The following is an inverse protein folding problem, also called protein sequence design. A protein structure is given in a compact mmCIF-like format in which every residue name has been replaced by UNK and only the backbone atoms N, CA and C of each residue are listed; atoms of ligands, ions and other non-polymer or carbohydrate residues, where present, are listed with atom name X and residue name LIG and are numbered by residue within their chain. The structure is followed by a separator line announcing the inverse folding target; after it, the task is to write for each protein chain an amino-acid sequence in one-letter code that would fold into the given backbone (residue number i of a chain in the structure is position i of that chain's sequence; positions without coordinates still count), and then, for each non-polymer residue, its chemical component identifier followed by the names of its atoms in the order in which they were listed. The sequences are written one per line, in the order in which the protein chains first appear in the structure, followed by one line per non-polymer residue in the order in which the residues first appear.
data_IF_988277688078
#
_entry.id   IF_988277688078
#
_cell.length_a   1.000
_cell.length_b   1.000
_cell.length_c   1.000
_cell.angle_alpha   90.00
_cell.angle_beta   90.00
_cell.angle_gamma   90.00
#
_symmetry.space_group_name_H-M   'P 1'
#
loop_
_entity.id
_entity.type
_entity.pdbx_description
1 polymer ?
#
# COMPACT_ATOMS: atom_id res chain seq x y z
N UNK A 1 -12.78 36.30 -32.90
CA UNK A 1 -12.59 36.04 -32.02
C UNK A 1 -13.40 34.56 -31.86
N UNK A 2 -14.22 33.90 -32.65
CA UNK A 2 -14.65 32.63 -32.98
C UNK A 2 -13.88 31.56 -32.61
N UNK A 3 -12.87 31.50 -33.56
CA UNK A 3 -11.60 30.51 -33.42
C UNK A 3 -11.24 30.74 -32.08
N UNK A 4 -11.13 31.30 -31.06
CA UNK A 4 -10.17 31.41 -29.97
C UNK A 4 -10.97 31.00 -29.05
N UNK A 5 -12.65 30.79 -29.33
CA UNK A 5 -13.02 30.21 -27.98
C UNK A 5 -13.40 28.88 -28.30
N UNK A 6 -13.59 28.22 -29.58
CA UNK A 6 -13.45 26.95 -29.98
C UNK A 6 -12.47 26.59 -29.33
N UNK A 7 -11.08 27.31 -29.78
CA UNK A 7 -9.90 26.01 -29.04
C UNK A 7 -9.54 26.15 -28.05
N UNK A 8 -10.32 27.26 -27.00
CA UNK A 8 -10.16 26.72 -25.58
C UNK A 8 -11.06 25.86 -24.85
N UNK A 9 -12.37 25.79 -25.58
CA UNK A 9 -13.47 24.64 -24.91
C UNK A 9 -12.70 23.45 -25.43
N UNK A 10 -12.19 23.16 -26.29
CA UNK A 10 -11.75 21.95 -26.86
C UNK A 10 -10.62 21.27 -25.89
N UNK A 11 -9.60 22.33 -25.74
CA UNK A 11 -8.28 22.27 -24.58
C UNK A 11 -8.80 21.69 -22.99
N UNK A 12 -9.86 22.58 -22.68
CA UNK A 12 -10.97 21.94 -21.71
C UNK A 12 -11.36 20.70 -21.76
N UNK A 13 -11.86 20.22 -22.18
CA UNK A 13 -12.57 19.00 -22.22
C UNK A 13 -11.21 18.13 -22.58
N UNK A 14 -10.02 18.31 -23.29
CA UNK A 14 -9.26 17.16 -23.03
C UNK A 14 -8.75 17.37 -21.80
N UNK A 15 -8.43 18.12 -20.89
CA UNK A 15 -7.99 18.10 -20.09
C UNK A 15 -8.66 17.50 -19.22
N UNK A 16 -10.13 17.48 -18.85
CA UNK A 16 -11.42 17.12 -18.15
C UNK A 16 -10.90 15.34 -18.84
N UNK A 17 -11.10 15.03 -19.44
CA UNK A 17 -11.07 13.91 -20.16
C UNK A 17 -9.24 13.07 -19.35
N UNK A 18 -8.31 13.99 -19.48
CA UNK A 18 -7.21 13.39 -18.81
C UNK A 18 -7.08 13.32 -16.98
N UNK A 19 -8.01 14.20 -16.61
CA UNK A 19 -8.08 13.95 -15.43
C UNK A 19 -9.21 12.98 -15.09
N UNK A 20 -10.02 12.48 -15.61
CA UNK A 20 -11.02 10.76 -15.27
C UNK A 20 -10.06 10.08 -16.13
N UNK A 21 -9.31 10.03 -16.75
CA UNK A 21 -8.23 8.90 -17.09
C UNK A 21 -7.30 8.37 -16.00
N UNK A 22 -7.27 9.72 -15.60
CA UNK A 22 -5.97 9.14 -14.11
C UNK A 22 -6.60 9.08 -13.04
N UNK A 23 -7.61 9.89 -13.00
CA UNK A 23 -8.51 9.33 -11.60
C UNK A 23 -8.87 7.49 -11.47
N UNK A 24 -9.19 7.15 -12.99
CA UNK A 24 -9.80 5.50 -12.97
C UNK A 24 -8.55 4.86 -12.13
N UNK A 25 -7.48 5.63 -13.04
CA UNK A 25 -6.10 4.82 -12.80
C UNK A 25 -5.59 4.95 -11.45
N UNK A 26 -5.86 5.70 -10.94
CA UNK A 26 -5.73 5.72 -9.53
C UNK A 26 -6.85 4.72 -8.35
N UNK A 27 -7.94 5.12 -9.05
CA UNK A 27 -9.30 4.04 -8.26
C UNK A 27 -8.61 2.39 -8.42
N UNK A 28 -8.23 2.31 -10.18
CA UNK A 28 -7.89 0.71 -10.15
C UNK A 28 -6.78 0.36 -10.29
N UNK A 29 -5.18 0.98 -10.30
CA UNK A 29 -4.38 0.57 -9.86
C UNK A 29 -3.94 0.00 -11.56
N UNK A 30 -4.51 -0.42 -12.44
CA UNK A 30 -3.93 -0.78 -13.50
C UNK A 30 -4.79 -0.33 -15.39
N UNK A 31 -3.84 -0.44 -15.83
CA UNK A 31 -4.33 0.12 -17.21
C UNK A 31 -5.51 -1.20 -17.91
N UNK A 32 -5.32 -2.03 -17.52
CA UNK A 32 -6.19 -2.91 -18.15
C UNK A 32 -7.71 -2.76 -17.34
N UNK A 33 -7.61 -3.06 -16.23
CA UNK A 33 -8.71 -2.15 -15.60
C UNK A 33 -9.33 -1.07 -15.62
N UNK A 34 -8.66 -0.32 -16.28
CA UNK A 34 -9.40 1.12 -16.66
C UNK A 34 -9.97 0.85 -17.37
N UNK A 35 -9.24 0.15 -19.07
CA UNK A 35 -10.09 -0.04 -20.47
C UNK A 35 -11.42 -1.18 -19.71
N UNK A 36 -11.42 -2.23 -18.91
CA UNK A 36 -12.12 -3.37 -18.72
C UNK A 36 -13.48 -2.52 -18.11
N UNK A 37 -13.12 -1.81 -16.85
CA UNK A 37 -14.20 -1.09 -16.36
C UNK A 37 -15.31 -0.13 -17.03
N UNK A 38 -14.33 0.79 -18.21
CA UNK A 38 -14.52 1.82 -19.18
C UNK A 38 -15.07 0.76 -20.37
N UNK A 39 -15.79 -0.56 -20.23
CA UNK A 39 -15.97 -1.45 -21.63
C UNK A 39 -15.06 -1.49 -22.80
N UNK A 40 -13.81 -1.00 -22.57
CA UNK A 40 -12.94 -0.67 -23.85
C UNK A 40 -13.14 0.57 -25.12
N UNK A 41 -14.43 1.34 -24.44
CA UNK A 41 -14.93 2.25 -25.26
C UNK A 41 -14.05 3.96 -25.03
N UNK A 42 -12.91 3.54 -24.46
CA UNK A 42 -12.44 4.75 -24.37
C UNK A 42 -11.86 5.46 -25.24
N UNK A 43 -11.80 6.48 -25.76
CA UNK A 43 -11.03 7.25 -27.26
C UNK A 43 -9.34 7.18 -26.85
N UNK A 44 -9.13 6.44 -26.51
CA UNK A 44 -7.39 6.65 -26.09
C UNK A 44 -7.37 5.22 -26.36
N UNK A 45 -6.24 5.15 -26.59
CA UNK A 45 -5.47 3.83 -27.20
C UNK A 45 -4.83 3.26 -25.68
N UNK A 46 -4.39 2.49 -25.41
CA UNK A 46 -3.41 1.11 -24.22
C UNK A 46 -2.32 2.14 -23.86
N UNK A 47 -1.49 2.20 -24.92
CA UNK A 47 -0.02 3.18 -24.86
C UNK A 47 -0.55 4.65 -24.65
N UNK A 48 -1.45 5.55 -25.32
CA UNK A 48 -2.34 6.77 -24.70
C UNK A 48 -2.42 7.00 -23.52
N UNK A 49 -2.90 5.48 -22.79
CA UNK A 49 -3.15 5.56 -21.27
C UNK A 49 -1.89 5.72 -20.24
N UNK A 50 -0.90 5.03 -20.79
CA UNK A 50 0.17 4.61 -20.40
C UNK A 50 1.37 6.15 -20.36
N UNK A 51 0.99 7.25 -21.55
CA UNK A 51 2.19 8.26 -21.83
C UNK A 51 1.12 8.89 -21.15
N UNK A 52 0.02 8.77 -20.89
CA UNK A 52 -0.63 10.10 -19.97
C UNK A 52 -0.46 10.16 -18.12
N UNK A 53 -0.39 8.74 -18.01
CA UNK A 53 -0.43 8.51 -16.80
C UNK A 53 1.36 9.53 -16.35
N UNK A 54 2.20 8.89 -17.60
CA UNK A 54 3.96 8.93 -17.11
C UNK A 54 3.62 10.89 -17.51
N UNK A 55 3.33 11.15 -18.17
CA UNK A 55 3.35 12.68 -17.85
C UNK A 55 2.34 13.78 -16.65
N UNK A 56 1.56 13.02 -15.86
CA UNK A 56 1.02 13.39 -15.28
C UNK A 56 1.74 13.13 -13.80
N UNK A 57 3.26 12.27 -13.74
CA UNK A 57 3.83 12.10 -12.83
C UNK A 57 3.27 10.98 -12.12
N UNK A 58 2.22 10.30 -12.29
CA UNK A 58 1.66 9.19 -11.69
C UNK A 58 2.50 7.88 -11.82
N UNK A 59 3.18 7.42 -10.23
CA UNK A 59 3.69 6.05 -10.52
C UNK A 59 3.07 4.97 -10.39
N UNK A 60 3.44 4.67 -11.13
CA UNK A 60 2.81 2.84 -11.62
C UNK A 60 2.41 2.05 -10.25
N UNK A 61 1.62 1.62 -10.46
CA UNK A 61 1.31 0.51 -9.11
C UNK A 61 1.69 -0.95 -9.17
N UNK A 62 2.57 -1.29 -8.37
CA UNK A 62 3.26 -2.24 -8.18
C UNK A 62 1.69 -3.69 -7.71
N UNK A 63 1.56 -4.17 -8.72
CA UNK A 63 0.31 -4.90 -8.19
C UNK A 63 0.47 -6.20 -7.95
N UNK A 64 -0.31 -6.68 -7.11
CA UNK A 64 -0.52 -8.34 -6.55
C UNK A 64 -0.27 -9.44 -7.10
N UNK A 65 0.11 -8.96 -8.50
CA UNK A 65 -0.09 -9.81 -9.90
C UNK A 65 0.68 -10.94 -9.71
N UNK A 66 0.07 -12.18 -8.60
CA UNK A 66 -0.08 -13.54 -9.56
C UNK A 66 -0.91 -14.40 -8.41
N UNK A 67 -1.04 -15.57 -9.18
CA UNK A 67 -1.90 -16.65 -9.13
C UNK A 67 -1.07 -17.54 -7.97
N UNK A 68 0.09 -16.95 -7.74
CA UNK A 68 1.14 -17.59 -6.33
C UNK A 68 0.31 -16.63 -5.23
N UNK A 69 0.18 -15.43 -5.38
CA UNK A 69 -0.18 -14.82 -3.89
C UNK A 69 -1.55 -15.45 -3.66
N UNK A 70 -2.42 -15.92 -4.54
CA UNK A 70 -3.80 -16.43 -3.89
C UNK A 70 -3.57 -17.78 -3.39
N UNK A 71 -2.90 -18.43 -3.87
CA UNK A 71 -2.29 -19.82 -3.56
C UNK A 71 -1.71 -19.38 -2.39
N UNK A 72 -0.82 -18.66 -1.44
CA UNK A 72 -0.26 -18.44 -0.59
C UNK A 72 -1.49 -18.41 0.36
N UNK A 73 -2.23 -17.43 0.22
CA UNK A 73 -3.20 -16.68 0.57
C UNK A 73 -4.61 -18.08 0.66
N UNK A 74 -4.99 -18.88 0.39
CA UNK A 74 -5.67 -20.23 0.55
C UNK A 74 -4.48 -20.76 1.31
N UNK A 75 -3.67 -21.26 1.24
CA UNK A 75 -2.54 -22.28 1.96
C UNK A 75 -2.76 -21.87 4.02
N UNK A 76 -2.50 -20.62 3.85
CA UNK A 76 -2.72 -19.80 5.20
C UNK A 76 -3.63 -20.12 5.87
N UNK A 77 -4.86 -19.92 5.27
CA UNK A 77 -6.78 -20.15 5.86
C UNK A 77 -6.15 -21.44 6.20
N UNK A 78 -5.87 -23.07 5.63
CA UNK A 78 -6.22 -23.75 5.88
C UNK A 78 -4.97 -24.22 6.68
N UNK A 79 -4.07 -23.87 6.76
CA UNK A 79 -2.90 -24.16 7.40
C UNK A 79 -3.06 -24.12 9.00
N UNK A 80 -4.28 -23.04 9.03
CA UNK A 80 -4.91 -22.71 10.82
C UNK A 80 -5.72 -23.99 11.44
N UNK A 81 -6.05 -24.90 10.73
CA UNK A 81 -6.76 -26.55 10.96
C UNK A 81 -5.81 -27.66 10.70
N UNK A 82 -4.72 -27.61 11.28
CA UNK A 82 -3.39 -28.59 10.93
C UNK A 82 -3.59 -29.83 10.30
N UNK A 83 -3.89 -29.24 9.07
CA UNK A 83 -4.28 -30.17 7.72
C UNK A 83 -2.85 -30.72 6.65
N UNK A 84 -2.80 -31.67 6.31
CA UNK A 84 -1.44 -32.42 6.24
C UNK A 84 -1.64 -31.73 4.34
N UNK A 85 -0.27 -31.26 3.71
CA UNK A 85 0.40 -30.93 3.01
C UNK A 85 -0.70 -31.32 1.76
N UNK A 86 -0.73 -32.97 1.73
CA UNK A 86 -1.54 -33.30 0.61
C UNK A 86 -3.06 -32.99 0.86
N UNK A 87 -3.61 -33.10 1.85
CA UNK A 87 -5.19 -32.10 1.74
C UNK A 87 -5.27 -30.90 1.80
N UNK A 88 -4.28 -30.14 1.98
CA UNK A 88 -4.22 -28.98 1.44
C UNK A 88 -3.91 -28.82 -0.37
N UNK A 89 -3.36 -29.42 -0.69
CA UNK A 89 -3.45 -29.42 -2.20
C UNK A 89 -4.54 -30.28 -2.93
N UNK A 90 -5.28 -31.03 -2.19
CA UNK A 90 -6.53 -31.27 -2.69
C UNK A 90 -7.59 -30.36 -2.67
N UNK A 91 -7.37 -29.24 -2.07
CA UNK A 91 -8.36 -28.53 -1.73
C UNK A 91 -8.45 -27.18 -2.65
N UNK A 92 -6.97 -26.88 -3.26
CA UNK A 92 -6.43 -25.53 -3.87
C UNK A 92 -7.65 -25.47 -4.95
N UNK A 93 -8.18 -24.19 -5.18
CA UNK A 93 -8.90 -23.89 -5.99
C UNK A 93 -8.20 -24.36 -7.72
N UNK A 94 -9.14 -24.89 -8.52
CA UNK A 94 -8.63 -25.56 -10.00
C UNK A 94 -7.49 -24.50 -11.25
N UNK A 95 -7.90 -23.04 -10.72
CA UNK A 95 -6.96 -21.95 -11.19
C UNK A 95 -5.67 -22.06 -10.43
N UNK A 96 -5.68 -22.61 -9.64
CA UNK A 96 -4.48 -22.71 -8.87
C UNK A 96 -2.87 -24.12 -9.30
N UNK A 97 -3.38 -24.08 -10.45
CA UNK A 97 -2.29 -25.01 -11.08
C UNK A 97 -0.65 -24.82 -11.01
N UNK A 98 -0.04 -25.50 -9.64
CA UNK A 98 0.94 -25.89 -9.25
C UNK A 98 1.09 -27.47 -8.40
N UNK A 99 2.43 -27.68 -8.70
CA UNK A 99 2.72 -28.93 -8.16
C UNK A 99 3.10 -28.81 -6.75
N UNK A 100 2.80 -30.26 -6.21
CA UNK A 100 2.85 -30.63 -5.00
C UNK A 100 4.62 -29.67 -4.39
N UNK A 101 5.22 -29.84 -4.71
CA UNK A 101 6.56 -29.69 -4.05
C UNK A 101 7.18 -28.07 -4.97
N UNK A 102 6.16 -27.37 -5.78
CA UNK A 102 6.31 -25.91 -5.76
C UNK A 102 5.45 -25.46 -4.32
N UNK A 103 4.53 -26.10 -3.65
CA UNK A 103 3.77 -25.85 -2.71
C UNK A 103 4.71 -26.08 -1.67
N UNK A 104 5.29 -26.78 -1.11
CA UNK A 104 5.94 -27.03 -0.36
C UNK A 104 6.71 -26.44 -0.03
N UNK A 105 8.09 -26.23 -1.12
CA UNK A 105 8.88 -24.62 -1.08
C UNK A 105 8.36 -23.75 -0.98
N UNK A 106 6.92 -23.28 -1.25
CA UNK A 106 6.49 -22.02 -1.28
C UNK A 106 6.50 -21.87 0.71
N UNK A 107 5.31 -23.05 1.28
CA UNK A 107 5.38 -22.88 2.34
C UNK A 107 6.45 -22.72 3.59
N UNK A 108 7.60 -23.48 2.98
CA UNK A 108 9.35 -23.70 3.67
C UNK A 108 9.58 -22.02 3.41
N UNK A 109 9.75 -21.48 2.12
CA UNK A 109 10.11 -20.47 2.55
C UNK A 109 9.85 -19.01 3.08
N UNK A 110 8.07 -19.21 3.50
CA UNK A 110 7.16 -18.51 4.31
C UNK A 110 8.21 -18.42 5.55
N UNK A 111 8.37 -19.75 6.56
CA UNK A 111 8.58 -20.66 7.40
C UNK A 111 9.76 -19.86 7.87
N UNK A 112 10.84 -19.59 7.03
CA UNK A 112 12.42 -19.39 6.76
C UNK A 112 12.45 -17.29 6.64
N UNK A 113 10.64 -17.13 6.54
CA UNK A 113 11.18 -15.49 6.46
C UNK A 113 11.66 -14.94 5.24
N UNK A 114 11.51 -16.07 4.01
CA UNK A 114 12.30 -15.71 2.45
C UNK A 114 10.58 -14.96 2.50
N UNK A 115 10.96 -13.26 2.26
CA UNK A 115 9.90 -12.43 1.33
C UNK A 115 9.97 -12.51 0.26
N UNK A 116 8.92 -12.56 -0.66
CA UNK A 116 9.18 -12.20 -2.18
C UNK A 116 8.29 -11.36 -3.00
N UNK A 117 7.32 -10.44 -1.86
CA UNK A 117 6.81 -9.42 -2.57
C UNK A 117 7.21 -8.13 -1.76
N UNK A 118 7.70 -6.76 -2.19
CA UNK A 118 8.35 -5.62 -1.51
C UNK A 118 7.10 -5.03 -1.08
N UNK A 119 6.97 -3.93 0.08
CA UNK A 119 5.32 -2.78 0.00
C UNK A 119 6.58 -1.67 0.97
N UNK A 120 5.53 -0.57 0.84
CA UNK A 120 6.04 0.73 1.20
C UNK A 120 4.85 0.81 2.41
N UNK A 121 4.97 0.85 3.33
CA UNK A 121 4.18 2.09 4.64
C UNK A 121 4.88 3.37 5.34
N UNK A 122 3.92 4.40 5.25
CA UNK A 122 4.06 5.12 5.29
C UNK A 122 3.53 6.22 7.21
N UNK A 123 4.72 5.78 7.97
CA UNK A 123 4.10 6.52 8.97
C UNK A 123 4.48 8.56 8.86
N UNK A 124 2.93 9.11 8.83
CA UNK A 124 2.92 10.10 8.78
C UNK A 124 2.12 10.84 9.73
N UNK A 125 2.97 12.15 9.61
CA UNK A 125 2.73 12.82 11.09
C UNK A 125 2.75 14.32 11.23
N UNK A 126 2.18 15.07 11.92
CA UNK A 126 2.22 16.64 11.38
C UNK A 126 3.83 16.94 12.25
N UNK A 127 4.21 18.04 11.70
CA UNK A 127 5.64 18.52 11.82
C UNK A 127 5.68 18.84 13.15
N UNK A 128 4.58 19.54 13.99
CA UNK A 128 4.62 20.26 15.24
C UNK A 128 4.10 18.75 16.06
N UNK A 129 3.59 17.74 15.49
CA UNK A 129 3.13 16.67 16.48
C UNK A 129 3.42 15.34 16.58
N UNK A 130 4.71 14.91 16.15
CA UNK A 130 5.76 13.66 16.07
C UNK A 130 4.49 12.05 16.43
N UNK A 131 4.13 12.94 17.73
CA UNK A 131 3.28 11.77 18.72
C UNK A 131 1.69 11.30 18.16
N UNK A 132 1.46 11.68 16.87
CA UNK A 132 0.14 11.40 16.02
C UNK A 132 0.11 10.73 14.58
N UNK A 133 -0.49 10.15 14.63
CA UNK A 133 0.06 9.37 13.24
C UNK A 133 -1.21 8.94 12.34
N UNK A 134 -0.82 9.99 11.06
CA UNK A 134 -2.49 9.32 10.02
C UNK A 134 -2.63 8.03 9.75
N UNK A 135 -3.96 7.82 10.22
CA UNK A 135 -4.53 6.86 10.07
C UNK A 135 -6.06 6.62 9.04
N UNK A 136 -6.40 5.46 8.16
CA UNK A 136 -7.45 5.35 8.16
C UNK A 136 -8.01 4.36 7.87
N UNK A 137 -9.41 3.96 7.32
CA UNK A 137 -10.41 3.02 7.04
C UNK A 137 -9.71 2.09 5.57
N UNK A 138 -9.83 1.03 5.72
CA UNK A 138 -9.05 0.18 4.22
C UNK A 138 -10.36 -0.12 4.04
N UNK A 139 -10.73 0.68 2.65
CA UNK A 139 -11.95 0.17 1.74
C UNK A 139 -11.61 -0.63 0.66
N UNK A 140 -10.49 -0.85 -0.07
CA UNK A 140 -10.07 -1.64 -1.08
C UNK A 140 -10.46 -3.29 -0.64
N UNK A 141 -10.13 -4.13 -1.90
CA UNK A 141 -10.44 -5.27 -1.74
C UNK A 141 -9.92 -5.85 -0.33
N UNK A 142 -10.97 -6.71 0.64
CA UNK A 142 -10.10 -7.27 1.97
C UNK A 142 -9.50 -8.70 1.20
N UNK A 143 -8.38 -8.69 2.46
CA UNK A 143 -7.11 -9.99 2.35
C UNK A 143 -7.47 -10.53 3.27
N UNK A 144 -8.16 -11.10 3.80
CA UNK A 144 -8.24 -11.79 5.60
C UNK A 144 -6.90 -12.45 5.59
N UNK A 145 -6.21 -13.14 5.07
CA UNK A 145 -5.09 -13.77 4.83
C UNK A 145 -3.35 -13.32 5.05
N UNK A 146 -3.72 -11.96 4.93
CA UNK A 146 -2.86 -10.78 5.16
C UNK A 146 -3.76 -10.09 6.52
N UNK A 147 -4.55 -10.29 7.10
CA UNK A 147 -4.81 -9.87 8.25
C UNK A 147 -5.32 -8.23 7.66
N UNK A 148 -6.06 -8.47 6.48
CA UNK A 148 -6.75 -6.98 6.29
C UNK A 148 -8.24 -6.98 5.33
N UNK A 149 -8.88 -7.39 6.63
CA UNK A 149 -10.43 -7.16 6.63
C UNK A 149 -11.00 -5.61 6.35
N UNK A 150 -11.77 -5.45 5.39
CA UNK A 150 -12.60 -4.69 5.12
C UNK A 150 -12.72 -3.40 6.27
N UNK A 151 -12.78 -2.80 5.97
CA UNK A 151 -13.13 -1.40 6.87
C UNK A 151 -11.76 -1.13 8.38
N UNK A 152 -10.62 -2.23 8.26
CA UNK A 152 -9.89 -2.30 8.95
C UNK A 152 -9.01 -0.33 9.15
N UNK A 153 -8.38 -0.80 9.87
CA UNK A 153 -7.52 0.88 10.67
C UNK A 153 -6.08 0.24 10.10
N UNK A 154 -6.14 1.65 9.08
CA UNK A 154 -4.57 1.03 8.13
C UNK A 154 -3.46 2.33 8.74
N UNK A 155 -2.30 1.92 7.90
CA UNK A 155 -1.36 3.48 7.65
C UNK A 155 -1.46 3.21 6.22
N UNK A 156 -1.43 5.04 5.78
CA UNK A 156 -1.14 4.37 3.78
C UNK A 156 -0.10 3.51 3.78
N UNK A 157 -0.17 2.57 3.08
CA UNK A 157 0.84 1.64 2.40
C UNK A 157 0.23 0.57 0.98
N UNK A 158 0.98 0.37 0.53
CA UNK A 158 1.01 -0.20 -1.05
C UNK A 158 2.19 -1.22 -1.53
N UNK A 159 2.04 -2.43 -2.28
CA UNK A 159 3.01 -2.85 -2.90
C UNK A 159 3.98 -2.20 -3.80
N UNK A 160 5.41 -2.35 -3.98
CA UNK A 160 6.06 -1.45 -4.45
C UNK A 160 6.80 -2.71 -5.58
N UNK A 161 7.70 -1.78 -6.00
CA UNK A 161 8.80 -3.18 -6.85
C UNK A 161 9.93 -2.88 -6.78
N UNK A 162 10.69 -4.80 -7.18
CA UNK A 162 11.63 -5.18 -5.94
C UNK A 162 12.58 -4.41 -6.09
N UNK A 163 12.96 -3.41 -7.27
CA UNK A 163 14.33 -2.67 -7.25
C UNK A 163 14.12 -1.07 -7.48
N UNK A 164 12.84 -1.01 -6.71
CA UNK A 164 12.14 0.38 -7.05
C UNK A 164 13.16 1.67 -6.09
N UNK A 165 13.26 3.03 -6.53
CA UNK A 165 13.82 3.91 -5.69
C UNK A 165 12.86 4.24 -4.53
N UNK A 166 13.49 4.42 -3.05
CA UNK A 166 12.68 4.85 -2.05
C UNK A 166 11.39 5.92 -2.18
N UNK A 167 11.96 6.75 -3.14
CA UNK A 167 11.26 8.03 -3.37
C UNK A 167 10.22 7.96 -4.09
N UNK A 168 10.15 7.20 -5.18
CA UNK A 168 9.16 6.62 -6.26
C UNK A 168 8.38 5.53 -5.77
N UNK A 169 8.70 4.75 -4.45
CA UNK A 169 7.69 3.58 -3.60
C UNK A 169 6.99 5.32 -2.34
N UNK A 170 7.56 5.94 -1.76
CA UNK A 170 6.52 6.78 -1.05
C UNK A 170 5.80 7.46 -2.21
N UNK A 171 6.21 8.61 -3.24
CA UNK A 171 5.27 9.10 -4.16
C UNK A 171 3.96 8.75 -4.29
N UNK A 172 4.11 7.15 -4.74
CA UNK A 172 3.29 6.12 -5.22
C UNK A 172 2.26 5.77 -3.95
N UNK A 173 2.70 6.00 -3.05
CA UNK A 173 1.57 5.69 -1.73
C UNK A 173 1.22 6.92 -1.17
N UNK A 174 2.09 8.00 -1.39
CA UNK A 174 1.34 9.21 -1.19
C UNK A 174 0.33 9.72 -2.22
N UNK A 175 0.38 9.41 -3.64
CA UNK A 175 -0.77 9.85 -4.49
C UNK A 175 -1.46 9.18 -4.50
N UNK A 176 -1.83 7.68 -4.04
CA UNK A 176 -2.98 6.51 -3.85
C UNK A 176 -3.52 6.51 -2.97
N UNK A 177 -3.01 6.48 -1.61
CA UNK A 177 -3.65 6.30 -0.30
C UNK A 177 -3.70 7.68 0.49
N UNK A 178 -3.40 8.72 0.10
CA UNK A 178 -3.25 10.07 0.84
C UNK A 178 -4.03 11.07 0.09
N UNK A 179 -3.36 11.84 -0.87
CA UNK A 179 -3.36 13.03 -1.38
C UNK A 179 -3.62 12.26 -3.46
N UNK A 180 -4.46 11.86 -3.48
CA UNK A 180 -4.98 11.39 -4.77
C UNK A 180 -5.74 12.91 -5.67
N UNK A 181 -6.27 13.40 -5.35
CA UNK A 181 -6.73 14.66 -6.02
C UNK A 181 -5.88 15.73 -6.12
N UNK A 182 -4.89 15.86 -4.98
CA UNK A 182 -3.47 16.75 -5.33
C UNK A 182 -2.65 16.27 -6.28
N UNK A 183 -2.62 14.69 -6.76
CA UNK A 183 -2.07 14.16 -7.61
C UNK A 183 -2.69 14.29 -9.24
N UNK A 184 -4.07 14.10 -8.97
CA UNK A 184 -5.07 14.78 -10.27
C UNK A 184 -5.08 15.77 -10.74
N UNK A 185 -4.82 16.90 -9.81
CA UNK A 185 -4.68 17.94 -10.10
C UNK A 185 -3.52 19.19 -10.20
N UNK A 186 -2.51 17.75 -10.02
CA UNK A 186 -0.61 17.94 -10.24
C UNK A 186 -0.03 19.00 -9.26
N UNK A 187 -0.97 19.36 -8.17
CA UNK A 187 -0.46 20.11 -7.39
C UNK A 187 -0.06 19.40 -6.12
N UNK A 188 0.47 18.09 -6.52
CA UNK A 188 1.44 17.48 -4.93
C UNK A 188 2.52 18.26 -4.80
N UNK A 189 3.22 17.90 -3.49
CA UNK A 189 4.12 18.90 -3.06
C UNK A 189 5.50 18.26 -2.96
N UNK A 190 6.38 17.88 -3.78
CA UNK A 190 7.02 16.89 -3.98
C UNK A 190 8.47 16.94 -3.21
N UNK A 191 8.77 18.01 -2.07
CA UNK A 191 9.44 18.48 -1.25
C UNK A 191 8.93 18.01 -0.43
N UNK A 192 8.03 17.21 0.47
CA UNK A 192 8.05 16.40 1.37
C UNK A 192 8.50 15.35 1.14
N UNK A 193 9.37 15.07 0.17
CA UNK A 193 9.71 13.72 0.11
C UNK A 193 11.43 14.16 -0.40
N UNK A 194 12.55 14.05 0.80
CA UNK A 194 13.95 13.90 0.54
C UNK A 194 14.50 12.65 -0.18
N UNK A 195 15.22 13.56 -1.16
CA UNK A 195 16.19 12.37 -1.94
C UNK A 195 16.39 11.49 -1.62
N UNK A 196 17.10 11.22 -0.67
CA UNK A 196 17.79 10.14 0.04
C UNK A 196 17.06 9.34 1.39
N UNK A 197 15.54 9.36 1.18
CA UNK A 197 14.92 8.79 2.16
C UNK A 197 15.06 7.32 2.72
N UNK A 198 15.61 6.80 4.00
CA UNK A 198 15.78 5.97 4.43
C UNK A 198 14.50 5.30 4.99
N UNK A 199 14.12 4.04 5.09
CA UNK A 199 13.14 3.55 6.05
C UNK A 199 13.79 3.39 7.58
N UNK A 200 13.14 3.61 8.62
CA UNK A 200 13.70 3.54 9.89
C UNK A 200 13.08 2.16 10.17
N UNK A 201 12.16 1.47 9.61
CA UNK A 201 12.08 -0.38 10.11
C UNK A 201 11.62 -0.94 9.02
N UNK A 202 12.18 -2.28 9.01
CA UNK A 202 11.16 -3.43 8.20
C UNK A 202 10.46 -4.12 8.78
N UNK A 203 9.28 -4.28 7.86
CA UNK A 203 8.49 -5.41 8.84
C UNK A 203 8.03 -6.36 7.61
N UNK A 204 7.92 -7.62 8.57
CA UNK A 204 7.29 -8.88 7.93
C UNK A 204 5.84 -9.43 7.60
N UNK A 205 5.34 -8.86 6.60
CA UNK A 205 3.50 -9.34 6.48
C UNK A 205 3.13 -10.50 5.62
N UNK A 206 3.29 -11.96 6.45
CA UNK A 206 3.32 -12.93 5.45
C UNK A 206 4.74 -12.90 4.33
N UNK A 207 4.62 -12.89 3.21
CA UNK A 207 5.56 -13.30 2.43
C UNK A 207 6.05 -11.32 2.38
N UNK A 208 5.25 -10.38 2.48
CA UNK A 208 5.88 -9.10 2.09
C UNK A 208 6.74 -8.43 2.93
N UNK A 209 7.50 -8.04 2.71
CA UNK A 209 8.69 -7.51 3.31
C UNK A 209 8.50 -5.95 3.58
N UNK A 210 8.22 -5.16 4.20
CA UNK A 210 7.33 -3.78 4.12
C UNK A 210 8.74 -2.89 4.62
N UNK A 211 8.66 -1.80 3.40
CA UNK A 211 9.73 -0.64 4.36
C UNK A 211 9.17 0.46 4.51
N UNK A 212 9.21 0.91 5.91
CA UNK A 212 8.26 2.09 6.63
C UNK A 212 9.30 2.75 6.59
N UNK A 213 8.88 3.84 5.96
CA UNK A 213 9.41 5.20 6.33
C UNK A 213 8.35 6.47 6.72
N UNK A 214 9.27 7.47 7.54
CA UNK A 214 8.67 8.54 8.23
C UNK A 214 8.26 9.75 7.09
N UNK A 215 7.09 10.33 7.57
CA UNK A 215 7.34 11.91 6.60
C UNK A 215 6.65 12.81 7.35
N UNK A 216 6.93 14.02 7.88
CA UNK A 216 6.61 14.96 8.27
C UNK A 216 5.60 15.90 7.53
N UNK A 217 4.57 16.27 7.88
CA UNK A 217 3.16 17.18 6.75
C UNK A 217 3.54 18.28 7.58
N UNK A 218 3.46 19.50 6.30
CA UNK A 218 3.37 20.52 7.21
C UNK A 218 2.42 21.04 7.41
N UNK A 219 1.72 21.98 8.60
CA UNK A 219 0.67 22.14 8.84
C UNK A 219 -0.16 22.48 8.13
N UNK A 220 -0.33 23.61 7.02
CA UNK A 220 -1.04 23.41 5.87
C UNK A 220 -1.76 22.01 5.31
N UNK A 221 -0.97 21.05 5.25
CA UNK A 221 -1.63 19.61 4.47
C UNK A 221 -2.06 18.75 5.58
N UNK A 222 -2.42 19.53 7.16
CA UNK A 222 -3.14 18.28 7.80
C UNK A 222 -4.38 18.46 8.19
N UNK A 223 -4.91 19.50 7.47
CA UNK A 223 -6.54 19.71 7.20
C UNK A 223 -7.05 18.10 6.27
N UNK A 224 -8.09 17.61 7.28
CA UNK A 224 -8.76 16.26 6.41
C UNK A 224 -9.19 16.66 5.23
N UNK A 225 -9.13 17.88 4.71
CA UNK A 225 -9.61 18.39 3.42
C UNK A 225 -8.67 18.49 2.21
N UNK A 226 -7.77 17.81 2.82
CA UNK A 226 -6.06 17.55 2.21
C UNK A 226 -6.39 16.72 1.48
N UNK A 227 -6.91 15.13 2.65
CA UNK A 227 -7.06 13.96 2.87
C UNK A 227 -7.87 13.29 1.38
N UNK A 228 -7.33 12.51 0.28
CA UNK A 228 -8.59 11.89 -0.58
C UNK A 228 -7.76 10.76 -0.69
N UNK A 229 -8.33 9.69 -0.99
CA UNK A 229 -8.25 8.23 -1.61
C UNK A 229 -8.83 7.75 -2.39
N UNK A 230 -9.30 6.42 -3.13
CA UNK A 230 -9.73 5.91 -3.51
C UNK A 230 -9.92 4.49 -2.31
N UNK A 231 -8.89 4.16 -1.67
CA UNK A 231 -8.85 2.64 -1.07
C UNK A 231 -8.59 3.15 0.12
N UNK A 232 -8.63 4.20 1.38
CA UNK A 232 -8.86 4.30 2.24
C UNK A 232 -9.42 5.92 2.34
N UNK A 233 -10.95 5.82 3.59
CA UNK A 233 -11.44 6.90 3.82
C UNK A 233 -10.88 7.19 5.29
N UNK A 234 -12.01 8.09 5.82
CA UNK A 234 -11.88 8.59 6.84
C UNK A 234 -10.24 8.77 7.47
N UNK A 235 -9.89 9.45 6.68
CA UNK A 235 -8.09 10.29 7.19
C UNK A 235 -8.39 10.82 8.84
N UNK A 236 -7.55 10.31 9.79
CA UNK A 236 -7.54 11.17 10.54
C UNK A 236 -6.21 10.96 11.63
N UNK A 237 -5.77 11.29 12.41
CA UNK A 237 -4.78 11.46 13.32
C UNK A 237 -4.83 10.94 14.39
N UNK A 238 -4.44 9.47 14.87
CA UNK A 238 -4.64 9.12 16.29
C UNK A 238 -3.14 8.86 16.58
N UNK A 239 -3.04 8.87 18.46
CA UNK A 239 -2.03 8.84 19.57
C UNK A 239 -1.31 7.85 18.62
N UNK A 240 0.26 7.80 18.82
CA UNK A 240 1.42 6.11 18.56
C UNK A 240 0.97 5.56 19.41
N UNK A 241 0.30 5.74 21.05
CA UNK A 241 0.07 4.88 21.65
C UNK A 241 -1.29 3.78 21.86
N UNK A 242 -1.90 4.48 20.91
CA UNK A 242 -3.40 3.95 20.85
C UNK A 242 -3.25 3.19 19.65
N UNK A 243 -2.23 3.49 18.45
CA UNK A 243 -1.86 2.47 17.54
C UNK A 243 -1.28 1.22 17.82
N UNK A 244 -0.07 1.69 19.07
CA UNK A 244 0.67 0.57 19.69
C UNK A 244 -0.11 -0.08 20.41
N UNK A 245 -1.05 0.15 21.19
CA UNK A 245 -2.10 -0.68 22.19
C UNK A 245 -2.61 -1.60 21.90
N UNK A 246 -2.91 -2.18 22.95
CA UNK A 246 -3.78 -3.65 22.55
C UNK A 246 -5.58 -3.31 22.80
N UNK A 247 -5.96 -1.83 21.70
CA UNK A 247 -7.78 -2.04 21.87
C UNK A 247 -7.94 -2.95 21.32
N UNK A 248 -8.25 -3.84 22.17
CA UNK A 248 -9.27 -4.81 21.76
C UNK A 248 -10.14 -4.83 20.97
N UNK A 249 -10.75 -3.72 20.84
CA UNK A 249 -12.02 -2.98 19.71
C UNK A 249 -11.87 -2.49 18.61
N UNK A 250 -10.35 -2.14 17.91
CA UNK A 250 -10.96 -1.61 16.94
C UNK A 250 -9.98 -2.77 16.04
N UNK A 251 -10.43 -2.94 14.71
CA UNK A 251 -10.24 -3.68 13.84
C UNK A 251 -9.04 -3.34 12.62
N UNK A 252 -7.73 -3.57 13.43
CA UNK A 252 -6.58 -3.28 13.26
C UNK A 252 -5.75 -4.10 12.44
N UNK A 253 -5.70 -3.81 10.58
CA UNK A 253 -5.06 -4.67 9.56
C UNK A 253 -3.35 -4.93 10.41
N UNK A 254 -3.05 -6.14 9.91
CA UNK A 254 -2.04 -7.18 10.10
C UNK A 254 -0.42 -5.84 10.24
N UNK A 255 0.21 -5.81 11.35
CA UNK A 255 1.44 -5.19 11.03
C UNK A 255 1.40 -3.99 11.19
N UNK A 256 0.34 -3.24 11.67
CA UNK A 256 0.42 -1.61 11.63
C UNK A 256 0.77 -1.89 13.39
N UNK A 257 0.15 -2.52 14.17
CA UNK A 257 0.53 -2.49 15.65
C UNK A 257 2.36 -2.77 15.44
N UNK A 258 2.87 -3.05 15.01
CA UNK A 258 4.36 -3.77 15.10
C UNK A 258 5.03 -2.26 14.38
N UNK A 259 4.20 -1.69 13.52
CA UNK A 259 4.69 -0.33 12.84
C UNK A 259 4.89 0.76 13.90
N UNK A 260 3.37 0.86 14.47
CA UNK A 260 3.41 1.92 15.93
C UNK A 260 4.42 1.69 16.48
N UNK A 261 4.91 0.58 17.21
CA UNK A 261 5.78 0.20 18.69
C UNK A 261 7.17 0.24 17.85
N UNK A 262 7.62 0.02 16.63
CA UNK A 262 8.55 0.35 16.22
C UNK A 262 8.81 1.76 15.35
N UNK A 263 7.51 2.62 15.58
CA UNK A 263 7.85 4.38 15.34
C UNK A 263 8.37 4.80 16.60
N UNK A 264 7.74 4.45 17.72
CA UNK A 264 8.19 4.83 19.14
C UNK A 264 9.25 4.48 19.66
N UNK A 265 9.86 2.94 19.48
CA UNK A 265 11.44 3.26 19.39
C UNK A 265 12.48 4.27 18.34
N UNK A 266 12.06 3.87 17.57
CA UNK A 266 12.48 5.29 16.70
C UNK A 266 12.26 6.74 17.25
N UNK A 267 11.37 7.12 17.79
CA UNK A 267 11.20 8.51 18.58
C UNK A 267 11.93 8.81 19.71
N UNK A 268 11.91 7.68 20.37
CA UNK A 268 13.11 7.51 21.64
C UNK A 268 14.02 7.28 21.47
N UNK A 269 14.70 6.96 20.16
CA UNK A 269 16.30 6.95 20.23
C UNK A 269 16.39 8.24 18.94
N UNK A 270 15.58 8.62 18.61
CA UNK A 270 16.25 9.72 17.65
C UNK A 270 16.50 11.27 18.41
N UNK A 271 15.47 11.01 19.50
CA UNK A 271 15.36 12.11 20.66
C UNK A 271 16.81 12.06 21.46
N UNK A 272 17.31 10.35 21.92
CA UNK A 272 18.73 10.38 21.95
C UNK A 272 19.98 10.90 21.27
N UNK A 273 19.72 11.38 20.03
CA UNK A 273 20.52 11.44 19.25
C UNK A 273 21.88 10.65 18.49
N UNK A 274 21.32 9.22 18.53
CA UNK A 274 21.74 7.97 18.61
C UNK A 274 21.49 7.47 16.88
N UNK A 275 22.54 7.04 16.38
CA UNK A 275 22.24 6.57 14.83
C UNK A 275 21.59 5.23 14.55
N UNK A 276 20.10 5.44 14.36
CA UNK A 276 19.22 4.41 14.19
C UNK A 276 18.91 3.77 13.41
N UNK A 277 19.91 2.25 13.03
CA UNK A 277 19.78 1.24 12.03
C UNK A 277 18.08 0.71 12.20
N UNK A 278 18.06 1.03 10.65
CA UNK A 278 16.14 0.33 10.61
C UNK A 278 16.42 -0.76 11.34
N UNK A 279 14.66 -0.94 12.32
CA UNK A 279 13.93 -1.67 13.10
C UNK A 279 13.75 -2.89 12.01
N UNK A 280 14.31 -4.40 12.45
CA UNK A 280 13.40 -5.41 11.86
C UNK A 280 12.12 -5.87 12.84
N UNK A 281 11.06 -6.19 12.66
CA UNK A 281 9.97 -6.92 13.20
C UNK A 281 8.98 -7.91 12.13
N UNK A 282 8.52 -9.04 13.22
CA UNK A 282 7.45 -9.94 12.12
C UNK A 282 6.27 -9.45 12.91
N UNK A 283 5.19 -9.18 12.27
CA UNK A 283 4.13 -9.28 12.32
C UNK A 283 3.56 -10.42 13.26
N UNK A 284 2.34 -10.35 14.11
CA UNK A 284 1.72 -11.56 14.87
C UNK A 284 1.03 -12.40 13.81
N UNK A 285 0.82 -12.21 12.62
CA UNK A 285 0.40 -13.38 11.43
C UNK A 285 1.59 -14.12 11.26
N UNK A 286 2.52 -13.74 11.07
CA UNK A 286 3.96 -14.39 10.94
C UNK A 286 4.32 -15.29 12.22
N UNK A 287 3.89 -14.94 13.30
CA UNK A 287 4.56 -15.64 14.04
C UNK A 287 4.10 -16.97 14.42
N UNK A 288 2.83 -16.50 14.17
CA UNK A 288 1.47 -17.75 14.45
C UNK A 288 1.32 -18.82 12.80
N UNK A 289 1.93 -17.94 12.06
CA UNK A 289 2.49 -19.00 10.63
C UNK A 289 3.05 -19.94 11.22
N UNK A 290 4.56 -19.34 11.67
CA UNK A 290 5.45 -20.42 11.68
C UNK A 290 5.28 -21.53 12.98
N UNK A 291 4.30 -21.24 13.92
CA UNK A 291 3.65 -22.05 14.74
C UNK A 291 3.75 -23.33 14.60
N UNK A 292 2.49 -23.12 13.47
CA UNK A 292 1.36 -23.74 12.32
C UNK A 292 2.37 -25.05 11.61
N UNK A 293 3.63 -24.28 10.86
CA UNK A 293 4.19 -24.94 10.22
C UNK A 293 5.73 -25.62 10.52
N UNK A 294 5.89 -25.85 12.06
CA UNK A 294 6.48 -26.18 12.71
C UNK A 294 6.10 -28.04 12.92
#
# INVERSE_FOLDING_TARGET
MENMETSLGEKEKLESFNKFIVSEYLKYGSVDEVFRQNKYELPISYPGVQRLIKKWGIIKSAGPNSILSEGITFLSLLSKDKVSLESLYKRLPPSFKTSMGTMHRLLHNIKEGVTRRVGTALVITPSDDPDRVLVGEDISTPRLELGKPFGSITLPMGYSKMEEDSRDSILRVLQQEVFAQMAIKRNLPLNLIPANHKPFMYVDVADIKVSVYHIELFRQLTSNDCFSSYKIRKHNFISVLELAGDSRTANIRSGIKEIGLGYRKYLEKNAQGTYVKPIVGKCLLNRELAITFS
#
